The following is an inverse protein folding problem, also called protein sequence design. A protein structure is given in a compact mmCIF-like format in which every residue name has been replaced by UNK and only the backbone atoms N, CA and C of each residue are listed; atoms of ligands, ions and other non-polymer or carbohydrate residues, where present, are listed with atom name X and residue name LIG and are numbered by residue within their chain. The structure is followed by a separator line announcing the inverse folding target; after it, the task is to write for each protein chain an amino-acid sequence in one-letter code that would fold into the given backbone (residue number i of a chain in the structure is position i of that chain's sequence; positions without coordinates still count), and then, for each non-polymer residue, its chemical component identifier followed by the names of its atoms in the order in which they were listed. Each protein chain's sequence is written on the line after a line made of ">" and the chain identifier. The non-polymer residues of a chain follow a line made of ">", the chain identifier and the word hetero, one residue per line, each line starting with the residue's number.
data_IF_350941537809
#
_entry.id   IF_350941537809
#
_cell.length_a   1.000
_cell.length_b   1.000
_cell.length_c   1.000
_cell.angle_alpha   90.00
_cell.angle_beta   90.00
_cell.angle_gamma   90.00
#
_symmetry.space_group_name_H-M   'P 1'
#
loop_
_entity.id
_entity.type
_entity.pdbx_description
1 polymer ?
#
# COMPACT_ATOMS: atom_id res chain seq x y z
N UNK A 1 -36.19 -15.40 14.61
CA UNK A 1 -36.06 -15.64 13.19
C UNK A 1 -36.51 -14.38 12.43
N UNK A 2 -34.59 -13.45 12.71
CA UNK A 2 -35.50 -11.99 11.27
C UNK A 2 -34.52 -12.33 10.46
N UNK A 3 -35.50 -12.10 8.96
CA UNK A 3 -34.62 -12.44 8.13
C UNK A 3 -33.55 -11.02 7.34
N UNK A 4 -32.30 -11.22 7.52
CA UNK A 4 -31.23 -10.94 7.10
C UNK A 4 -31.77 -10.30 6.03
N UNK A 5 -31.77 -9.23 5.04
CA UNK A 5 -31.89 -8.64 3.93
C UNK A 5 -30.52 -8.27 3.45
N UNK A 6 -30.16 -9.21 2.79
CA UNK A 6 -28.47 -9.05 1.84
C UNK A 6 -28.79 -7.80 1.44
N UNK A 7 -28.23 -6.37 1.02
CA UNK A 7 -28.33 -5.54 0.16
C UNK A 7 -27.00 -5.48 -0.52
N UNK A 8 -27.57 -6.41 -1.95
CA UNK A 8 -26.73 -6.79 -2.90
C UNK A 8 -26.43 -5.74 -3.63
N UNK A 9 -25.19 -4.81 -3.31
CA UNK A 9 -25.02 -3.48 -4.45
C UNK A 9 -24.72 -3.90 -5.39
N UNK A 10 -24.81 -3.86 -6.28
CA UNK A 10 -24.47 -4.43 -7.50
C UNK A 10 -23.75 -2.93 -8.37
N UNK A 11 -22.92 -2.24 -8.23
CA UNK A 11 -22.27 -1.17 -8.39
C UNK A 11 -21.45 -1.29 -10.07
N UNK A 12 -22.00 -1.77 -11.01
CA UNK A 12 -21.11 -1.32 -12.52
C UNK A 12 -20.75 -0.30 -12.62
N UNK A 13 -19.61 0.05 -12.25
CA UNK A 13 -18.76 1.63 -12.90
C UNK A 13 -18.17 0.92 -14.22
N UNK A 14 -18.86 2.02 -15.32
CA UNK A 14 -18.16 1.86 -16.55
C UNK A 14 -17.32 2.61 -16.56
N UNK A 15 -16.06 2.29 -16.59
CA UNK A 15 -15.04 4.17 -16.76
C UNK A 15 -14.19 3.63 -18.27
N UNK A 16 -15.18 4.59 -19.39
CA UNK A 16 -14.28 4.16 -20.57
C UNK A 16 -13.91 5.88 -20.53
N UNK A 17 -12.60 5.81 -20.16
CA UNK A 17 -11.91 7.06 -20.32
C UNK A 17 -11.90 7.23 -22.06
N UNK A 18 -12.08 7.63 -23.12
CA UNK A 18 -11.44 8.33 -24.39
C UNK A 18 -11.34 9.60 -24.01
N UNK A 19 -9.70 9.90 -24.10
CA UNK A 19 -8.64 10.92 -24.21
C UNK A 19 -8.35 11.15 -25.47
N UNK A 20 -9.30 12.07 -25.80
CA UNK A 20 -8.93 12.69 -27.39
C UNK A 20 -7.91 13.76 -27.29
N UNK A 21 -6.13 13.44 -27.35
CA UNK A 21 -4.84 14.79 -27.38
C UNK A 21 -5.41 15.41 -28.52
N UNK A 22 -5.91 16.84 -28.54
CA UNK A 22 -5.94 17.74 -29.51
C UNK A 22 -4.41 18.73 -28.89
N UNK A 23 -3.68 17.76 -30.55
CA UNK A 23 -2.30 19.05 -30.44
C UNK A 23 -2.98 20.44 -31.29
N UNK A 24 -2.11 20.97 -30.29
CA UNK A 24 -1.81 22.91 -30.88
C UNK A 24 -1.23 22.61 -32.22
N UNK A 25 -0.85 22.98 -33.47
CA UNK A 25 -0.38 23.04 -34.82
C UNK A 25 0.01 24.41 -34.73
N UNK A 26 1.33 24.52 -33.99
CA UNK A 26 2.35 26.06 -34.60
C UNK A 26 3.26 26.01 -35.98
N UNK A 27 2.44 27.05 -36.68
CA UNK A 27 3.18 27.73 -38.04
C UNK A 27 4.72 27.69 -37.75
N UNK A 28 5.42 27.30 -39.22
CA UNK A 28 6.64 27.15 -39.22
C UNK A 28 6.72 28.63 -39.94
N UNK A 29 7.71 29.61 -39.41
CA UNK A 29 8.32 30.47 -40.11
C UNK A 29 9.68 30.89 -40.67
N UNK A 30 9.32 30.31 -41.84
CA UNK A 30 10.76 30.33 -42.25
C UNK A 30 11.36 31.76 -42.42
N UNK A 31 12.69 31.89 -42.06
CA UNK A 31 13.80 32.94 -42.35
C UNK A 31 15.00 32.22 -42.70
N UNK A 32 14.72 32.35 -44.42
CA UNK A 32 16.13 32.67 -45.21
C UNK A 32 17.20 33.80 -44.86
N UNK A 33 17.99 33.30 -44.10
CA UNK A 33 19.19 33.77 -44.40
C UNK A 33 20.37 33.65 -44.97
N UNK A 34 20.82 34.74 -46.22
CA UNK A 34 21.71 34.01 -47.03
C UNK A 34 23.38 34.14 -46.89
N UNK A 35 24.26 33.26 -47.61
CA UNK A 35 25.60 33.39 -47.02
C UNK A 35 26.22 34.60 -47.38
N UNK A 36 27.35 34.58 -46.87
CA UNK A 36 28.27 35.99 -46.42
C UNK A 36 29.24 35.36 -47.43
N UNK A 37 29.70 35.41 -48.47
CA UNK A 37 31.03 35.23 -49.66
C UNK A 37 32.06 36.13 -48.61
N UNK A 38 32.91 35.67 -48.18
CA UNK A 38 34.15 36.10 -47.90
C UNK A 38 35.09 35.61 -48.19
N UNK A 39 36.02 36.30 -49.63
CA UNK A 39 37.03 36.08 -50.41
C UNK A 39 38.26 36.93 -49.83
N UNK A 40 39.35 36.25 -48.93
CA UNK A 40 40.53 36.81 -48.96
C UNK A 40 41.68 35.74 -48.78
N UNK A 41 42.41 36.03 -49.67
CA UNK A 41 43.66 35.44 -49.73
C UNK A 41 44.92 35.79 -49.23
N UNK A 42 45.09 34.70 -48.48
CA UNK A 42 46.43 35.08 -47.49
C UNK A 42 46.97 33.31 -47.96
N UNK A 43 48.16 33.22 -48.60
CA UNK A 43 48.88 32.39 -48.79
C UNK A 43 49.57 31.93 -47.91
N UNK A 44 49.91 31.14 -46.99
CA UNK A 44 50.64 30.82 -45.77
C UNK A 44 51.16 29.22 -46.25
N UNK A 45 52.36 29.66 -45.96
CA UNK A 45 53.51 28.59 -46.74
C UNK A 45 53.35 27.23 -45.50
N UNK A 46 52.71 26.00 -46.26
CA UNK A 46 52.38 24.84 -45.72
C UNK A 46 53.12 23.85 -44.75
N UNK A 47 53.79 23.78 -44.01
CA UNK A 47 54.48 22.94 -42.84
C UNK A 47 53.38 22.12 -43.11
N UNK A 48 53.51 20.85 -43.58
CA UNK A 48 53.30 19.55 -43.57
C UNK A 48 53.43 18.95 -42.48
N UNK A 49 53.00 19.22 -41.12
CA UNK A 49 52.81 18.29 -40.04
C UNK A 49 51.87 16.91 -40.66
N UNK A 50 52.11 15.79 -41.18
CA UNK A 50 51.53 14.36 -40.83
C UNK A 50 51.80 13.86 -39.57
N UNK A 51 51.13 14.34 -38.59
CA UNK A 51 50.99 13.30 -37.42
C UNK A 51 49.63 12.62 -37.96
N UNK A 52 49.63 11.37 -37.85
CA UNK A 52 48.98 10.39 -37.71
C UNK A 52 48.28 10.59 -36.45
N UNK A 53 47.08 11.34 -35.97
CA UNK A 53 46.30 10.99 -34.92
C UNK A 53 45.67 10.17 -35.07
N UNK A 54 45.66 9.14 -34.51
CA UNK A 54 45.20 7.66 -34.01
C UNK A 54 43.70 8.22 -34.12
N UNK A 55 42.27 7.95 -34.84
CA UNK A 55 41.48 8.54 -33.95
C UNK A 55 40.66 8.08 -32.61
N UNK A 56 40.80 8.97 -31.55
CA UNK A 56 40.29 9.11 -30.44
C UNK A 56 39.08 8.65 -30.40
N UNK A 57 38.55 7.26 -30.09
CA UNK A 57 37.01 7.19 -30.72
C UNK A 57 36.68 7.80 -29.47
N UNK A 58 35.96 8.45 -29.18
CA UNK A 58 34.93 8.79 -27.40
C UNK A 58 34.41 8.22 -27.95
N UNK A 59 33.91 6.82 -27.19
CA UNK A 59 32.25 6.27 -27.33
C UNK A 59 31.65 6.97 -25.95
N UNK A 60 30.91 7.37 -26.39
CA UNK A 60 29.98 8.41 -25.27
C UNK A 60 29.51 7.05 -24.46
N UNK A 61 29.42 6.92 -22.86
CA UNK A 61 29.06 6.21 -22.03
C UNK A 61 27.49 6.90 -21.85
N UNK A 62 26.74 5.84 -22.43
CA UNK A 62 24.68 6.22 -22.45
C UNK A 62 24.99 6.68 -21.05
N UNK A 63 24.29 7.63 -20.61
CA UNK A 63 24.06 7.57 -19.16
C UNK A 63 23.05 6.68 -18.57
N UNK A 64 23.18 6.06 -17.10
CA UNK A 64 22.47 4.94 -16.70
C UNK A 64 20.73 5.78 -16.19
N UNK A 65 20.96 6.68 -16.24
CA UNK A 65 19.53 7.49 -15.69
C UNK A 65 19.31 8.19 -16.77
N UNK A 66 17.59 8.37 -16.97
CA UNK A 66 17.18 8.95 -18.10
C UNK A 66 15.79 9.61 -17.43
N UNK A 67 15.75 10.92 -17.14
CA UNK A 67 14.28 11.51 -16.97
C UNK A 67 13.48 11.71 -18.01
N UNK A 68 12.23 11.97 -18.18
CA UNK A 68 11.04 11.97 -18.54
C UNK A 68 10.18 13.09 -17.83
N UNK A 69 9.07 13.19 -18.22
CA UNK A 69 8.44 14.38 -17.73
C UNK A 69 7.33 13.64 -17.00
N UNK A 70 7.05 12.36 -16.70
CA UNK A 70 6.26 11.24 -16.29
C UNK A 70 6.72 10.50 -15.61
N UNK A 71 8.21 9.66 -15.86
CA UNK A 71 9.10 8.89 -14.85
C UNK A 71 10.08 9.20 -15.30
N UNK A 72 11.29 8.74 -14.18
CA UNK A 72 12.55 8.12 -14.75
C UNK A 72 13.09 7.04 -14.74
N UNK A 73 13.88 6.54 -15.54
CA UNK A 73 14.18 5.25 -16.10
C UNK A 73 15.78 5.35 -15.51
N UNK A 74 16.05 3.90 -15.29
CA UNK A 74 17.25 3.13 -15.09
C UNK A 74 17.31 2.26 -16.01
N UNK A 75 18.61 2.67 -16.19
CA UNK A 75 19.41 1.16 -17.54
C UNK A 75 20.19 0.09 -16.63
N UNK A 76 19.48 -0.94 -16.08
CA UNK A 76 20.45 -1.93 -15.41
C UNK A 76 21.06 -2.44 -16.69
N UNK A 77 20.56 -2.98 -17.87
CA UNK A 77 21.27 -3.62 -18.34
C UNK A 77 22.84 -3.22 -18.98
N UNK A 78 22.63 -1.71 -19.08
CA UNK A 78 24.30 -0.79 -19.09
C UNK A 78 24.55 -1.00 -17.37
N UNK A 79 24.62 -1.05 -16.62
CA UNK A 79 25.38 -1.19 -15.17
C UNK A 79 26.39 -2.75 -14.96
N UNK A 80 27.34 -2.09 -14.70
CA UNK A 80 28.14 -3.57 -14.81
C UNK A 80 28.12 -3.99 -13.88
N UNK A 81 27.62 -3.39 -12.72
CA UNK A 81 27.35 -4.14 -11.32
C UNK A 81 25.99 -4.81 -11.46
N UNK A 82 24.82 -4.65 -12.51
CA UNK A 82 24.37 -5.66 -12.70
C UNK A 82 24.32 -6.97 -12.45
N UNK A 83 25.18 -7.41 -12.79
CA UNK A 83 25.79 -8.89 -13.08
C UNK A 83 26.04 -9.53 -11.87
N UNK A 84 26.36 -8.76 -10.64
CA UNK A 84 26.75 -9.28 -9.44
C UNK A 84 25.62 -8.77 -8.16
N UNK A 85 24.95 -7.79 -8.81
CA UNK A 85 24.23 -7.52 -7.59
C UNK A 85 22.65 -8.48 -7.97
N UNK A 86 21.40 -7.74 -6.74
CA UNK A 86 19.92 -8.31 -6.79
C UNK A 86 19.43 -6.83 -7.33
N UNK A 87 18.00 -6.95 -7.95
CA UNK A 87 17.38 -5.91 -7.96
C UNK A 87 16.93 -4.57 -6.86
N UNK A 88 16.87 -5.32 -5.67
CA UNK A 88 16.85 -4.90 -4.24
C UNK A 88 18.15 -3.61 -4.21
N UNK A 89 18.84 -4.21 -5.05
CA UNK A 89 20.42 -2.96 -4.80
C UNK A 89 20.42 -2.35 -5.47
N UNK A 90 20.12 -2.50 -6.74
CA UNK A 90 19.61 -1.70 -8.18
C UNK A 90 18.99 -0.69 -7.49
N UNK A 91 17.87 -0.75 -6.69
CA UNK A 91 17.09 -0.19 -6.48
C UNK A 91 17.44 1.56 -5.69
N UNK A 92 18.77 0.82 -4.98
CA UNK A 92 19.26 2.33 -4.12
C UNK A 92 19.80 3.00 -4.47
N UNK A 93 20.43 2.64 -6.38
CA UNK A 93 21.07 3.69 -6.90
C UNK A 93 19.76 4.05 -8.12
N UNK A 94 18.66 4.17 -7.97
CA UNK A 94 17.49 5.00 -8.94
C UNK A 94 17.45 5.59 -7.98
N UNK A 95 16.83 7.26 -8.29
CA UNK A 95 16.76 8.02 -7.88
C UNK A 95 14.85 8.34 -7.84
N UNK A 96 14.61 8.89 -6.97
CA UNK A 96 13.55 8.88 -5.74
C UNK A 96 12.81 7.41 -5.32
N UNK A 97 14.08 6.44 -5.15
CA UNK A 97 13.98 5.32 -4.81
C UNK A 97 14.25 5.14 -3.47
N UNK A 98 13.79 5.16 -1.83
CA UNK A 98 14.98 4.78 -1.28
C UNK A 98 14.80 3.82 -0.05
N UNK A 99 15.77 2.88 -0.30
CA UNK A 99 15.88 1.69 0.57
C UNK A 99 16.57 1.59 1.82
N UNK A 100 15.65 1.94 2.90
CA UNK A 100 16.39 1.84 4.37
C UNK A 100 17.85 0.32 4.83
N UNK A 101 18.18 0.24 5.78
CA UNK A 101 19.12 -1.02 6.44
C UNK A 101 18.41 -2.08 6.71
N UNK A 102 17.03 -1.60 6.60
CA UNK A 102 16.10 -2.22 7.26
C UNK A 102 15.66 -3.62 5.74
N UNK A 103 15.98 -2.99 4.31
CA UNK A 103 15.53 -3.32 3.53
C UNK A 103 13.82 -3.09 3.01
N UNK A 104 13.68 -1.59 3.65
CA UNK A 104 12.23 -1.09 3.42
C UNK A 104 12.45 -0.14 2.35
N UNK A 105 11.23 0.12 1.77
CA UNK A 105 11.66 0.69 -0.21
C UNK A 105 9.99 2.00 0.53
N UNK A 106 10.57 2.75 0.12
CA UNK A 106 9.91 3.89 -0.05
C UNK A 106 10.05 4.83 -1.55
N UNK A 107 8.66 4.84 -2.29
CA UNK A 107 9.29 6.01 -3.67
C UNK A 107 8.63 6.91 -3.28
N UNK A 108 9.66 8.51 -3.68
CA UNK A 108 8.90 9.31 -3.60
C UNK A 108 8.46 10.32 -2.00
N UNK A 109 9.05 9.15 -1.02
CA UNK A 109 9.21 9.29 0.17
C UNK A 109 8.04 8.96 1.09
N UNK A 110 7.10 7.79 0.05
CA UNK A 110 6.11 7.12 0.52
C UNK A 110 6.57 5.39 0.56
N UNK A 111 5.95 5.22 1.83
CA UNK A 111 6.25 3.28 1.61
C UNK A 111 4.89 2.96 1.01
N UNK A 112 4.03 3.65 0.18
CA UNK A 112 2.86 2.91 -0.10
C UNK A 112 2.89 3.15 -1.94
N UNK A 113 3.35 2.28 -2.14
CA UNK A 113 3.55 2.23 -3.97
C UNK A 113 3.39 0.78 -4.74
N UNK A 114 2.63 0.81 -5.80
CA UNK A 114 2.68 -0.40 -6.60
C UNK A 114 4.00 -0.97 -7.40
N UNK A 115 4.24 -2.12 -7.85
CA UNK A 115 5.24 -2.62 -8.46
C UNK A 115 4.45 -3.37 -9.63
N UNK A 116 5.26 -2.47 -10.87
CA UNK A 116 4.35 -3.72 -12.09
C UNK A 116 5.57 -4.19 -12.75
N UNK A 117 5.38 -5.32 -13.75
CA UNK A 117 6.60 -5.91 -14.00
C UNK A 117 5.95 -5.46 -15.96
N UNK A 118 6.61 -5.16 -16.57
CA UNK A 118 6.60 -4.95 -18.15
C UNK A 118 5.14 -4.37 -18.36
N UNK A 119 4.83 -3.31 -17.31
CA UNK A 119 3.78 -2.36 -17.50
C UNK A 119 2.44 -3.39 -17.14
N UNK A 120 2.48 -4.18 -16.36
CA UNK A 120 1.57 -4.82 -15.51
C UNK A 120 1.77 -4.78 -14.42
N UNK A 121 0.50 -4.80 -13.20
CA UNK A 121 0.43 -5.03 -12.45
C UNK A 121 1.15 -6.25 -11.74
N UNK A 122 1.86 -6.01 -10.64
CA UNK A 122 2.17 -7.63 -9.93
C UNK A 122 2.28 -7.61 -8.17
N UNK A 123 1.30 -8.68 -8.17
CA UNK A 123 0.41 -8.58 -6.57
C UNK A 123 1.70 -9.20 -5.91
N UNK A 124 2.71 -10.32 -6.34
CA UNK A 124 3.64 -10.53 -5.44
C UNK A 124 4.78 -9.83 -5.12
N UNK A 125 5.06 -8.91 -6.20
CA UNK A 125 6.01 -7.86 -5.52
C UNK A 125 5.34 -6.37 -5.05
N UNK A 126 4.31 -6.07 -4.83
CA UNK A 126 3.87 -5.05 -4.43
C UNK A 126 3.03 -5.55 -3.23
N UNK A 127 3.09 -6.55 -2.79
CA UNK A 127 2.33 -7.56 -1.69
C UNK A 127 4.32 -7.68 -0.36
N UNK A 128 4.83 -7.89 -1.40
CA UNK A 128 5.93 -8.41 -0.26
C UNK A 128 7.41 -7.88 -1.24
N UNK A 129 7.75 -6.51 -1.51
CA UNK A 129 8.76 -5.81 -2.70
C UNK A 129 10.13 -6.36 -1.86
N UNK A 130 10.27 -5.96 -0.98
CA UNK A 130 11.87 -6.30 -0.07
C UNK A 130 12.54 -7.67 -0.58
N UNK A 131 11.40 -8.81 -0.23
CA UNK A 131 11.94 -10.08 -0.20
C UNK A 131 12.37 -10.57 -1.92
N UNK A 132 11.02 -10.15 -2.50
CA UNK A 132 11.03 -10.62 -4.18
C UNK A 132 12.51 -10.05 -4.63
N UNK A 133 12.51 -8.95 -4.52
CA UNK A 133 13.25 -7.73 -5.19
C UNK A 133 14.69 -8.43 -4.84
N UNK A 134 15.17 -8.48 -3.25
CA UNK A 134 16.36 -9.27 -2.65
C UNK A 134 16.84 -10.39 -3.83
N UNK A 135 15.59 -11.32 -3.71
CA UNK A 135 16.15 -12.64 -4.32
C UNK A 135 15.89 -12.50 -5.99
N UNK A 136 15.64 -11.52 -6.44
CA UNK A 136 15.79 -11.13 -8.11
C UNK A 136 17.17 -10.89 -8.67
N UNK A 137 17.49 -11.71 -9.40
CA UNK A 137 18.95 -11.28 -10.53
C UNK A 137 19.07 -9.94 -10.70
N UNK A 138 19.79 -8.91 -10.48
CA UNK A 138 19.44 -7.56 -11.85
C UNK A 138 20.02 -7.81 -13.17
N UNK A 139 20.72 -8.61 -13.77
CA UNK A 139 20.83 -9.15 -14.82
C UNK A 139 19.54 -9.83 -15.47
N UNK A 140 18.67 -10.18 -14.92
CA UNK A 140 17.47 -10.28 -15.48
C UNK A 140 16.38 -9.02 -15.63
N UNK A 141 16.81 -7.84 -15.14
CA UNK A 141 15.88 -7.00 -15.67
C UNK A 141 16.88 -5.91 -16.32
N UNK A 142 16.19 -5.02 -17.54
CA UNK A 142 16.71 -4.42 -19.00
C UNK A 142 16.94 -2.97 -18.09
N UNK A 143 15.43 -2.53 -17.27
CA UNK A 143 15.60 -1.32 -16.65
C UNK A 143 15.14 -0.78 -15.93
N UNK A 144 14.51 -0.37 -15.12
CA UNK A 144 13.74 0.00 -13.92
C UNK A 144 13.33 1.56 -14.03
N UNK A 145 11.50 1.69 -13.98
CA UNK A 145 10.74 2.98 -14.63
C UNK A 145 10.35 3.51 -12.98
N UNK A 146 10.63 4.49 -12.53
CA UNK A 146 9.96 4.91 -11.78
C UNK A 146 8.48 5.86 -11.99
N UNK A 147 7.58 6.15 -11.83
CA UNK A 147 6.14 7.01 -12.22
C UNK A 147 5.78 7.26 -11.26
N UNK A 148 6.54 8.62 -10.84
CA UNK A 148 5.39 9.31 -9.85
C UNK A 148 4.64 10.07 -10.17
N UNK A 149 3.91 10.12 -11.17
CA UNK A 149 2.58 10.57 -11.46
C UNK A 149 1.97 9.71 -12.46
N UNK A 150 1.09 8.67 -11.86
CA UNK A 150 0.90 7.59 -12.76
C UNK A 150 -0.36 8.46 -13.16
N UNK A 151 -0.77 8.24 -14.56
CA UNK A 151 -1.76 8.64 -15.15
C UNK A 151 -2.96 7.72 -15.14
N UNK A 152 -4.12 7.79 -15.66
CA UNK A 152 -5.63 7.04 -15.45
C UNK A 152 -5.46 5.61 -16.23
N UNK A 153 -3.81 5.49 -16.55
CA UNK A 153 -3.48 4.17 -17.48
C UNK A 153 -3.37 3.38 -16.33
N UNK A 154 -3.20 3.62 -15.16
CA UNK A 154 -2.12 2.83 -14.06
C UNK A 154 -3.43 3.03 -12.51
N UNK A 155 -3.43 2.02 -11.92
CA UNK A 155 -4.66 1.74 -11.20
C UNK A 155 -3.70 2.10 -9.57
N UNK A 156 -3.53 3.62 -9.68
CA UNK A 156 -2.89 3.98 -8.78
C UNK A 156 -2.91 4.61 -7.49
N UNK A 157 -4.27 4.86 -7.47
CA UNK A 157 -4.93 5.99 -6.46
C UNK A 157 -4.55 5.44 -5.02
N UNK A 158 -4.12 6.65 -4.53
CA UNK A 158 -3.46 6.59 -2.89
C UNK A 158 -2.40 5.48 -3.11
N UNK A 159 -1.06 5.99 -4.32
CA UNK A 159 -0.02 5.33 -3.76
C UNK A 159 0.58 6.63 -4.09
N UNK A 160 2.15 6.65 -3.18
CA UNK A 160 3.34 7.66 -4.22
C UNK A 160 3.96 7.59 -4.83
N UNK A 161 3.76 6.38 -6.05
CA UNK A 161 4.65 6.07 -7.59
C UNK A 161 4.09 4.42 -7.35
N UNK A 162 5.01 4.10 -9.04
CA UNK A 162 4.72 3.24 -9.37
C UNK A 162 6.59 2.42 -10.05
N UNK A 163 6.87 1.44 -9.04
CA UNK A 163 7.81 0.78 -10.06
C UNK A 163 7.60 -0.37 -10.71
N UNK A 164 8.39 0.26 -12.01
CA UNK A 164 7.81 -0.56 -13.56
C UNK A 164 9.16 -1.40 -13.40
N UNK A 165 9.16 -2.51 -13.33
CA UNK A 165 10.63 -3.69 -13.96
C UNK A 165 10.19 -4.29 -15.14
N UNK A 166 11.11 -3.43 -16.09
CA UNK A 166 10.81 -4.50 -17.46
C UNK A 166 12.18 -5.34 -17.49
N UNK A 167 11.58 -6.62 -18.01
CA UNK A 167 12.31 -7.81 -17.57
C UNK A 167 13.09 -7.67 -19.35
N UNK A 168 13.98 -9.03 -18.84
CA UNK A 168 14.69 -9.44 -20.36
C UNK A 168 13.59 -10.36 -20.90
N UNK A 169 12.92 -10.65 -21.08
CA UNK A 169 11.72 -11.26 -21.62
C UNK A 169 11.88 -12.66 -21.44
N UNK A 170 13.03 -13.22 -20.44
CA UNK A 170 13.15 -14.64 -19.16
C UNK A 170 11.47 -14.28 -18.43
N UNK A 171 10.53 -15.08 -18.72
CA UNK A 171 9.99 -15.03 -17.44
C UNK A 171 10.64 -15.32 -16.44
N UNK A 172 9.67 -14.60 -15.21
CA UNK A 172 10.08 -14.85 -13.74
C UNK A 172 9.09 -16.19 -13.27
N UNK A 173 10.08 -17.26 -13.25
CA UNK A 173 9.37 -18.63 -12.66
C UNK A 173 10.15 -18.57 -11.14
N UNK A 174 9.71 -19.05 -10.47
CA UNK A 174 9.94 -19.22 -8.79
C UNK A 174 8.55 -18.94 -7.86
N UNK A 175 9.39 -19.38 -6.49
CA UNK A 175 7.99 -19.43 -5.49
C UNK A 175 8.69 -18.60 -3.99
N UNK A 176 8.28 -17.67 -3.56
CA UNK A 176 8.65 -17.52 -2.10
C UNK A 176 7.69 -17.88 -1.16
N UNK A 177 8.26 -18.04 0.12
CA UNK A 177 7.50 -18.41 1.23
C UNK A 177 8.67 -17.64 2.55
N UNK A 178 7.12 -17.00 3.18
CA UNK A 178 7.71 -16.74 4.51
C UNK A 178 6.52 -16.59 5.59
N UNK A 179 6.85 -17.28 6.69
CA UNK A 179 6.26 -17.58 7.69
C UNK A 179 7.03 -16.61 9.40
N UNK A 180 6.09 -15.97 9.82
CA UNK A 180 6.63 -15.14 11.08
C UNK A 180 5.75 -15.29 11.94
N UNK A 181 6.15 -15.23 13.44
CA UNK A 181 5.57 -15.60 14.74
C UNK A 181 5.66 -14.43 15.60
N UNK A 182 5.05 -14.02 16.04
CA UNK A 182 5.75 -12.73 17.06
C UNK A 182 4.87 -13.04 18.69
N UNK A 183 5.56 -12.70 19.66
CA UNK A 183 5.05 -12.86 20.87
C UNK A 183 5.79 -11.54 21.81
N UNK A 184 4.94 -10.96 22.52
CA UNK A 184 5.29 -10.04 23.44
C UNK A 184 4.76 -10.27 24.87
N UNK A 185 5.48 -9.23 25.59
CA UNK A 185 4.98 -9.89 27.12
C UNK A 185 3.32 -9.21 27.92
N UNK A 186 3.10 -8.18 26.70
CA UNK A 186 1.79 -8.11 27.13
C UNK A 186 0.48 -9.13 26.56
N UNK A 187 0.86 -10.40 26.43
CA UNK A 187 -0.03 -11.04 25.98
C UNK A 187 -0.42 -11.00 24.49
N UNK A 188 0.66 -10.72 23.65
CA UNK A 188 -0.33 -10.43 22.27
C UNK A 188 0.40 -11.89 21.45
N UNK A 189 0.00 -12.67 20.79
CA UNK A 189 0.73 -13.76 20.06
C UNK A 189 0.48 -13.06 18.52
N UNK A 190 1.17 -13.39 17.69
CA UNK A 190 0.67 -13.11 16.47
C UNK A 190 1.33 -14.44 15.88
N UNK A 191 0.99 -14.55 14.74
CA UNK A 191 1.48 -15.70 13.61
C UNK A 191 1.01 -14.98 11.86
N UNK A 192 2.22 -15.37 11.06
CA UNK A 192 1.74 -14.94 9.69
C UNK A 192 2.33 -15.43 8.73
N UNK A 193 1.61 -15.48 7.63
CA UNK A 193 2.19 -16.31 6.27
C UNK A 193 2.10 -15.99 5.02
N UNK A 194 2.99 -16.02 4.17
CA UNK A 194 3.00 -15.00 3.10
C UNK A 194 3.70 -16.34 1.89
N UNK A 195 2.87 -16.54 0.92
CA UNK A 195 3.24 -17.72 -0.27
C UNK A 195 3.11 -16.95 -1.29
N UNK A 196 3.66 -17.36 -2.66
CA UNK A 196 3.49 -16.53 -3.65
C UNK A 196 4.72 -17.76 -4.46
N UNK A 197 3.98 -18.19 -6.01
CA UNK A 197 4.22 -18.99 -7.08
C UNK A 197 4.08 -18.15 -8.27
N UNK A 198 4.87 -17.73 -9.01
CA UNK A 198 5.01 -17.68 -10.27
C UNK A 198 5.76 -18.74 -11.25
N UNK A 199 4.86 -19.17 -12.00
CA UNK A 199 5.02 -20.26 -13.26
C UNK A 199 4.72 -20.12 -14.49
N UNK A 200 5.42 -19.54 -15.24
CA UNK A 200 5.07 -19.08 -17.00
C UNK A 200 4.14 -17.68 -16.62
N UNK A 201 3.11 -18.15 -17.18
CA UNK A 201 1.76 -17.30 -17.38
C UNK A 201 0.87 -16.80 -15.97
N UNK A 202 1.21 -17.77 -15.15
CA UNK A 202 0.12 -17.47 -13.82
C UNK A 202 1.16 -17.22 -12.76
N UNK A 203 0.71 -16.26 -12.01
CA UNK A 203 1.10 -15.83 -10.40
C UNK A 203 -0.14 -15.70 -9.66
N UNK A 204 0.12 -16.74 -8.57
CA UNK A 204 -0.37 -16.88 -7.48
C UNK A 204 0.32 -16.09 -6.10
N UNK A 205 -0.93 -15.39 -5.29
CA UNK A 205 0.02 -15.06 -4.19
C UNK A 205 -1.10 -15.23 -2.89
N UNK A 206 -0.84 -15.91 -1.80
CA UNK A 206 -1.53 -16.16 -0.33
C UNK A 206 -0.97 -15.47 0.43
N UNK A 207 -1.67 -14.66 1.84
CA UNK A 207 -1.24 -14.30 2.38
C UNK A 207 -1.93 -14.35 3.54
N UNK A 208 -2.10 -14.96 5.27
CA UNK A 208 -2.54 -14.95 6.22
C UNK A 208 -2.09 -14.88 7.36
N UNK A 209 -2.99 -13.70 8.25
CA UNK A 209 -2.27 -13.50 9.56
C UNK A 209 -3.24 -14.08 10.57
N UNK A 210 -2.58 -14.17 11.60
CA UNK A 210 -3.85 -14.22 12.93
C UNK A 210 -3.01 -13.26 14.24
N UNK A 211 -3.68 -12.79 14.79
CA UNK A 211 -3.24 -12.17 16.44
C UNK A 211 -4.27 -12.73 17.15
N UNK A 212 -3.94 -12.72 18.27
CA UNK A 212 -4.76 -13.10 19.71
C UNK A 212 -4.12 -11.69 20.44
N UNK A 213 -4.69 -11.46 21.52
CA UNK A 213 -4.41 -10.25 22.40
C UNK A 213 -5.23 -10.38 23.55
N UNK A 214 -4.46 -10.70 24.79
CA UNK A 214 -5.12 -11.02 26.11
C UNK A 214 -4.76 -9.52 26.39
N UNK A 215 -5.81 -8.79 26.45
CA UNK A 215 -5.82 -7.67 27.31
C UNK A 215 -5.46 -7.40 29.04
N UNK A 216 -4.48 -7.16 29.38
CA UNK A 216 -4.09 -7.40 30.77
C UNK A 216 -5.10 -6.31 31.53
N UNK A 217 -5.40 -7.08 32.75
CA UNK A 217 -6.28 -6.40 33.45
C UNK A 217 -5.99 -4.18 33.42
N UNK A 218 -6.76 -3.94 32.75
CA UNK A 218 -6.66 -2.61 32.80
C UNK A 218 -7.66 -1.64 34.07
N UNK A 219 -7.03 -0.44 34.53
CA UNK A 219 -7.61 0.12 36.03
C UNK A 219 -7.15 1.45 35.10
N UNK A 220 -9.04 2.18 35.30
CA UNK A 220 -8.81 3.43 35.42
C UNK A 220 -9.93 4.37 36.05
N UNK A 221 -9.70 5.60 36.62
CA UNK A 221 -10.29 6.65 37.46
C UNK A 221 -11.08 7.30 36.55
N UNK A 222 -12.46 8.18 36.81
CA UNK A 222 -12.74 9.50 36.34
C UNK A 222 -13.12 10.19 37.63
N UNK A 223 -12.69 11.41 37.71
CA UNK A 223 -13.37 12.24 38.57
C UNK A 223 -14.09 13.12 37.91
N UNK A 224 -15.54 13.30 38.61
CA UNK A 224 -15.93 14.88 37.89
C UNK A 224 -16.38 15.73 38.90
N UNK A 225 -15.93 16.72 38.69
CA UNK A 225 -16.22 17.53 40.09
C UNK A 225 -17.70 18.99 39.45
N UNK A 226 -18.26 19.32 40.19
CA UNK A 226 -18.61 20.53 39.70
C UNK A 226 -18.21 21.44 40.08
N UNK A 227 -18.08 22.40 39.32
CA UNK A 227 -17.69 23.89 39.22
C UNK A 227 -18.66 25.03 38.78
N UNK A 228 -19.19 26.03 39.25
CA UNK A 228 -20.07 27.09 38.91
C UNK A 228 -20.85 27.17 40.10
N UNK A 229 -22.04 26.95 39.80
CA UNK A 229 -23.35 27.13 40.97
C UNK A 229 -23.80 26.19 41.51
N UNK A 230 -23.72 25.12 42.84
CA UNK A 230 -23.75 24.39 43.73
C UNK A 230 -25.29 24.28 43.72
N UNK A 231 -26.12 23.35 44.13
CA UNK A 231 -27.23 23.66 44.41
C UNK A 231 -27.14 21.60 45.32
N UNK A 232 -28.46 21.89 45.90
CA UNK A 232 -29.05 20.30 46.64
C UNK A 232 -28.65 19.13 45.72
N UNK A 233 -28.94 19.35 44.02
CA UNK A 233 -28.97 18.41 43.12
C UNK A 233 -27.61 18.22 42.58
N UNK A 234 -26.38 19.27 43.26
CA UNK A 234 -25.16 19.03 42.39
C UNK A 234 -24.33 17.72 43.23
N UNK A 235 -23.59 16.86 42.05
CA UNK A 235 -22.69 15.72 42.31
C UNK A 235 -21.71 15.84 41.77
N UNK A 236 -20.51 15.21 42.81
CA UNK A 236 -19.45 14.98 42.40
C UNK A 236 -19.07 13.96 41.99
N UNK A 237 -19.04 12.83 40.80
CA UNK A 237 -18.74 11.87 40.59
C UNK A 237 -17.05 11.34 40.48
N UNK A 238 -17.27 9.82 41.09
CA UNK A 238 -15.89 9.53 40.93
C UNK A 238 -16.23 8.07 40.51
N UNK A 239 -15.61 7.35 39.40
CA UNK A 239 -15.67 5.99 39.09
C UNK A 239 -14.53 5.32 38.71
N UNK A 240 -14.46 4.49 39.15
CA UNK A 240 -13.77 3.00 38.90
C UNK A 240 -13.72 2.08 37.87
N UNK A 241 -12.80 1.44 37.05
CA UNK A 241 -13.15 0.50 36.14
C UNK A 241 -12.06 -0.27 36.01
N UNK A 242 -12.24 -1.36 36.20
CA UNK A 242 -11.41 -3.15 35.81
C UNK A 242 -12.31 -3.61 34.88
N UNK A 243 -11.09 -3.67 33.76
CA UNK A 243 -11.26 -4.58 32.27
C UNK A 243 -10.09 -5.59 32.45
N UNK A 244 -10.49 -6.82 31.72
CA UNK A 244 -9.59 -7.63 30.97
C UNK A 244 -10.51 -8.59 30.26
N UNK A 245 -10.12 -8.52 28.91
CA UNK A 245 -10.32 -8.74 27.58
C UNK A 245 -9.48 -10.01 26.62
N UNK A 246 -10.05 -10.18 25.97
CA UNK A 246 -8.98 -10.67 24.49
C UNK A 246 -9.75 -10.35 24.01
N UNK A 247 -8.88 -10.26 22.38
CA UNK A 247 -9.01 -9.97 20.75
C UNK A 247 -8.55 -11.12 20.24
N UNK A 248 -9.33 -11.48 19.17
CA UNK A 248 -9.07 -12.41 18.24
C UNK A 248 -8.97 -12.16 16.83
N UNK A 249 -7.81 -11.34 15.98
CA UNK A 249 -8.11 -11.42 14.82
C UNK A 249 -7.23 -12.04 13.49
N UNK A 250 -7.97 -12.47 12.72
CA UNK A 250 -8.14 -13.12 11.57
C UNK A 250 -7.75 -12.06 10.18
N UNK A 251 -7.13 -12.47 9.25
CA UNK A 251 -6.76 -11.37 7.91
C UNK A 251 -6.05 -12.23 6.65
N UNK A 252 -6.93 -12.63 5.65
CA UNK A 252 -6.32 -13.71 4.59
C UNK A 252 -6.77 -12.87 3.34
N UNK A 253 -5.91 -13.24 2.48
CA UNK A 253 -5.95 -12.47 1.44
C UNK A 253 -5.03 -13.66 0.16
N UNK A 254 -5.94 -13.82 -1.18
CA UNK A 254 -5.50 -14.38 -1.87
C UNK A 254 -5.42 -13.79 -3.26
N UNK A 255 -4.59 -13.91 -4.15
CA UNK A 255 -4.57 -12.93 -5.52
C UNK A 255 -4.35 -14.08 -6.56
N UNK A 256 -4.92 -13.97 -7.72
CA UNK A 256 -4.12 -15.04 -8.55
C UNK A 256 -4.19 -14.14 -10.38
N UNK A 257 -3.27 -14.24 -11.10
CA UNK A 257 -3.23 -13.62 -12.30
C UNK A 257 -3.02 -14.42 -13.00
N UNK A 258 -3.37 -13.98 -14.41
CA UNK A 258 -3.20 -15.12 -15.55
C UNK A 258 -2.84 -14.26 -16.90
N UNK A 259 -1.76 -14.20 -17.44
CA UNK A 259 -1.24 -13.56 -18.42
C UNK A 259 -1.93 -14.47 -19.92
N UNK A 260 -3.05 -13.84 -20.10
CA UNK A 260 -3.69 -14.78 -21.51
C UNK A 260 -2.64 -14.53 -22.74
N UNK A 261 -1.93 -13.26 -22.80
CA UNK A 261 -0.96 -12.81 -24.22
C UNK A 261 -0.01 -11.79 -23.63
N UNK A 262 0.41 -11.14 -24.04
CA UNK A 262 0.87 -9.69 -23.90
C UNK A 262 0.19 -8.78 -23.77
N UNK A 263 -0.53 -8.53 -24.09
CA UNK A 263 -1.76 -7.67 -24.14
C UNK A 263 -2.87 -8.01 -23.32
N UNK A 264 -3.06 -9.29 -22.88
CA UNK A 264 -4.36 -9.27 -21.91
C UNK A 264 -4.15 -10.02 -20.60
N UNK A 265 -4.74 -9.46 -19.64
CA UNK A 265 -4.43 -10.33 -18.67
C UNK A 265 -5.99 -10.31 -17.41
N UNK A 266 -5.63 -11.24 -17.03
CA UNK A 266 -7.35 -11.56 -16.12
C UNK A 266 -6.55 -11.77 -14.46
N UNK A 267 -6.76 -10.66 -13.99
CA UNK A 267 -6.74 -11.30 -11.95
C UNK A 267 -7.75 -11.65 -11.36
N UNK A 268 -8.11 -12.31 -10.61
CA UNK A 268 -8.38 -12.34 -8.96
C UNK A 268 -8.51 -12.39 -8.28
N UNK A 269 -9.02 -11.56 -7.06
CA UNK A 269 -8.98 -11.09 -5.41
C UNK A 269 -9.92 -11.67 -4.61
N UNK A 270 -9.30 -12.45 -3.54
CA UNK A 270 -10.14 -12.63 -2.43
C UNK A 270 -9.40 -12.27 -1.09
N UNK A 271 -10.37 -11.26 -0.54
CA UNK A 271 -9.84 -10.79 1.19
C UNK A 271 -11.16 -11.48 1.84
N UNK A 272 -10.24 -11.81 3.00
CA UNK A 272 -11.16 -12.34 4.38
C UNK A 272 -10.54 -11.42 5.71
N UNK A 273 -11.25 -10.81 6.59
CA UNK A 273 -10.83 -9.97 7.68
C UNK A 273 -12.14 -10.78 8.76
N UNK A 274 -11.56 -10.80 9.69
CA UNK A 274 -12.57 -11.57 11.00
C UNK A 274 -11.96 -11.45 11.78
N UNK A 275 -12.84 -10.45 13.16
CA UNK A 275 -12.00 -10.88 14.37
C UNK A 275 -13.22 -10.46 15.48
N UNK A 276 -12.96 -11.01 16.51
CA UNK A 276 -13.81 -10.86 17.43
C UNK A 276 -12.89 -10.34 18.91
N UNK A 277 -13.88 -9.91 19.88
CA UNK A 277 -13.56 -9.81 21.45
C UNK A 277 -14.26 -9.87 21.98
N UNK A 278 -13.82 -10.23 23.74
CA UNK A 278 -14.47 -10.27 24.60
C UNK A 278 -14.29 -9.02 26.16
N UNK A 279 -15.05 -8.07 26.47
CA UNK A 279 -14.27 -7.53 27.23
C UNK A 279 -15.39 -7.18 28.21
N UNK A 280 -14.93 -7.87 29.50
CA UNK A 280 -15.42 -7.74 30.87
C UNK A 280 -15.05 -6.13 31.19
N UNK A 281 -16.05 -5.60 31.75
CA UNK A 281 -15.85 -4.21 32.42
C UNK A 281 -16.38 -4.05 33.71
N UNK A 282 -15.73 -3.92 34.82
CA UNK A 282 -16.77 -3.71 36.06
C UNK A 282 -16.32 -2.34 36.71
N UNK A 283 -17.10 -1.90 36.60
CA UNK A 283 -17.58 -0.23 37.03
C UNK A 283 -18.04 -0.08 38.91
N UNK A 284 -16.98 0.79 39.52
CA UNK A 284 -18.09 1.21 40.51
C UNK A 284 -18.01 2.59 40.38
N UNK A 285 -19.46 3.15 40.88
CA UNK A 285 -19.59 4.38 40.87
C UNK A 285 -19.76 4.98 41.97
N UNK A 286 -19.49 6.54 42.47
CA UNK A 286 -19.65 7.08 43.88
C UNK A 286 -20.00 8.25 43.67
N UNK A 287 -21.29 8.44 44.05
CA UNK A 287 -21.24 10.29 44.00
C UNK A 287 -21.21 11.05 45.56
N UNK A 288 -21.06 11.97 45.57
CA UNK A 288 -20.85 13.08 46.83
C UNK A 288 -21.11 14.62 46.66
N UNK A 289 -22.09 14.56 47.31
CA UNK A 289 -22.43 16.25 47.59
C UNK A 289 -20.91 17.51 47.50
N UNK A 290 -21.19 18.01 46.63
CA UNK A 290 -20.15 18.94 46.67
C UNK A 290 -20.15 20.10 47.66
N UNK A 291 -21.19 20.27 48.68
CA UNK A 291 -21.35 20.89 49.62
C UNK A 291 -20.90 20.39 51.00
N UNK A 292 -21.19 19.13 51.34
CA UNK A 292 -20.58 18.69 52.58
C UNK A 292 -20.09 17.48 52.84
N UNK A 293 -19.61 16.71 51.20
CA UNK A 293 -19.01 15.44 51.38
C UNK A 293 -19.81 14.07 51.44
N UNK A 294 -20.90 14.73 51.68
CA UNK A 294 -22.24 13.43 52.15
C UNK A 294 -22.57 12.46 51.09
N UNK A 295 -22.36 10.81 51.06
CA UNK A 295 -22.38 10.11 49.93
C UNK A 295 -23.97 10.63 49.62
N UNK A 296 -24.35 10.48 48.50
CA UNK A 296 -25.51 10.77 47.68
C UNK A 296 -26.11 9.37 47.29
N UNK A 297 -25.12 8.63 46.60
CA UNK A 297 -25.45 7.54 45.31
C UNK A 297 -24.07 6.58 45.37
N UNK A 298 -24.30 5.48 45.52
CA UNK A 298 -23.23 4.65 44.91
C UNK A 298 -23.65 3.11 44.31
N UNK A 299 -23.34 2.61 42.75
CA UNK A 299 -23.28 1.58 42.57
C UNK A 299 -22.49 1.07 41.71
N UNK A 300 -22.32 -0.27 41.81
CA UNK A 300 -21.46 -0.90 40.75
C UNK A 300 -22.14 -1.52 39.49
N UNK A 301 -21.58 -1.76 38.35
CA UNK A 301 -22.53 -2.22 37.42
C UNK A 301 -21.12 -3.12 36.50
N UNK A 302 -21.74 -4.67 35.98
CA UNK A 302 -20.61 -5.60 35.41
C UNK A 302 -21.20 -5.15 33.71
N UNK A 303 -20.57 -5.04 33.10
CA UNK A 303 -20.77 -4.35 31.46
C UNK A 303 -19.75 -5.54 30.84
N UNK A 304 -20.31 -6.46 29.67
CA UNK A 304 -19.90 -7.68 29.13
C UNK A 304 -19.87 -7.10 28.10
N UNK A 305 -19.26 -7.08 26.96
CA UNK A 305 -19.25 -6.35 25.56
C UNK A 305 -18.62 -7.71 25.28
N UNK A 306 -19.28 -8.53 23.98
CA UNK A 306 -18.72 -9.33 22.87
C UNK A 306 -19.04 -9.00 21.79
N UNK A 307 -17.99 -8.70 20.83
CA UNK A 307 -18.16 -8.22 19.55
C UNK A 307 -17.75 -9.40 18.41
N UNK A 308 -18.19 -9.56 16.99
CA UNK A 308 -17.73 -10.08 16.28
C UNK A 308 -17.62 -9.02 14.81
N UNK A 309 -17.23 -9.48 14.10
CA UNK A 309 -17.17 -8.96 13.01
C UNK A 309 -16.44 -9.83 11.81
N UNK A 310 -16.48 -9.32 10.52
CA UNK A 310 -15.92 -10.28 9.21
C UNK A 310 -16.16 -8.93 8.37
N UNK A 311 -15.20 -9.04 7.38
CA UNK A 311 -15.27 -8.32 6.17
C UNK A 311 -14.90 -9.02 5.51
N UNK A 312 -15.60 -9.67 3.88
CA UNK A 312 -14.83 -10.66 2.77
C UNK A 312 -15.07 -9.59 1.72
N UNK A 313 -14.30 -9.39 0.67
CA UNK A 313 -13.54 -8.69 -0.23
C UNK A 313 -13.44 -10.15 -1.63
N UNK A 314 -14.29 -9.48 -3.26
CA UNK A 314 -13.94 -10.52 -3.79
C UNK A 314 -13.88 -9.64 -4.87
N UNK A 315 -12.91 -9.64 -6.19
CA UNK A 315 -13.09 -9.21 -7.19
C UNK A 315 -12.55 -9.97 -8.37
N UNK A 316 -12.66 -9.83 -9.74
CA UNK A 316 -12.36 -10.03 -10.78
C UNK A 316 -11.83 -9.15 -11.78
N UNK A 317 -10.65 -8.99 -12.25
CA UNK A 317 -10.43 -7.94 -13.14
C UNK A 317 -9.72 -8.75 -14.35
N UNK A 318 -10.49 -7.85 -15.56
CA UNK A 318 -10.13 -8.06 -17.08
C UNK A 318 -9.09 -6.71 -17.86
N UNK A 319 -7.69 -7.20 -18.23
CA UNK A 319 -7.51 -6.52 -18.33
C UNK A 319 -6.85 -6.12 -19.98
N UNK A 320 -7.09 -4.67 -20.84
CA UNK A 320 -6.40 -5.37 -22.05
C UNK A 320 -5.89 -4.06 -22.55
N UNK A 321 -4.54 -4.24 -22.83
CA UNK A 321 -4.15 -3.00 -23.13
C UNK A 321 -4.24 -3.09 -24.92
N UNK A 322 -3.83 -1.91 -25.84
CA UNK A 322 -4.27 -2.42 -27.24
C UNK A 322 -2.60 -1.48 -27.40
N UNK A 323 -2.85 -1.79 -29.20
CA UNK A 323 -1.13 -1.03 -29.61
C UNK A 323 -1.24 0.10 -29.50
N UNK A 324 -1.70 0.82 -29.61
CA UNK A 324 -2.16 2.15 -29.56
C UNK A 324 -1.63 2.66 -28.18
N UNK A 325 -0.98 3.75 -28.10
CA UNK A 325 -0.03 4.08 -27.13
C UNK A 325 -0.83 4.79 -26.00
N UNK A 326 -0.86 4.30 -24.74
CA UNK A 326 -1.76 4.53 -23.56
C UNK A 326 -3.23 4.18 -23.79
N UNK A 327 -3.90 3.57 -24.55
CA UNK A 327 -4.99 2.65 -24.37
C UNK A 327 -5.02 1.36 -23.59
N UNK A 328 -5.81 1.52 -22.53
CA UNK A 328 -6.09 0.54 -21.79
C UNK A 328 -7.83 -0.03 -21.43
N UNK A 329 -8.18 -0.93 -21.59
CA UNK A 329 -9.51 -1.57 -21.28
C UNK A 329 -9.58 -2.34 -19.65
N UNK A 330 -9.92 -1.61 -19.03
CA UNK A 330 -10.02 -2.71 -17.60
C UNK A 330 -11.81 -2.98 -17.32
N UNK A 331 -12.12 -4.11 -17.31
CA UNK A 331 -13.46 -4.62 -16.88
C UNK A 331 -12.98 -5.27 -15.26
N UNK A 332 -13.89 -5.13 -14.14
CA UNK A 332 -13.87 -5.06 -12.91
C UNK A 332 -15.50 -5.52 -12.44
N UNK A 333 -15.24 -6.45 -11.47
CA UNK A 333 -16.51 -7.05 -11.11
C UNK A 333 -15.73 -7.09 -9.44
N UNK A 334 -16.76 -6.52 -8.37
CA UNK A 334 -16.08 -6.60 -7.32
C UNK A 334 -17.42 -6.86 -6.45
N UNK A 335 -16.84 -7.45 -5.45
CA UNK A 335 -18.05 -8.05 -4.14
C UNK A 335 -18.00 -8.05 -2.82
N UNK A 336 -18.12 -6.92 -1.62
CA UNK A 336 -17.50 -7.24 -0.54
C UNK A 336 -18.97 -7.17 1.08
N UNK A 337 -18.88 -7.69 1.91
CA UNK A 337 -20.10 -8.18 2.79
C UNK A 337 -19.37 -7.71 4.26
N UNK A 338 -19.78 -6.74 5.06
CA UNK A 338 -19.06 -6.71 5.93
C UNK A 338 -20.23 -6.93 7.32
N UNK A 339 -20.15 -8.20 7.71
CA UNK A 339 -21.57 -8.28 9.18
C UNK A 339 -20.75 -7.88 10.14
N UNK A 340 -21.12 -7.20 11.21
CA UNK A 340 -21.12 -7.37 12.42
C UNK A 340 -22.43 -7.90 13.42
N UNK A 341 -21.73 -7.76 14.85
CA UNK A 341 -22.46 -8.82 15.72
C UNK A 341 -22.36 -8.18 17.08
N UNK A 342 -22.60 -7.42 17.88
CA UNK A 342 -22.26 -6.79 18.99
C UNK A 342 -23.18 -7.33 20.36
N UNK A 343 -22.87 -7.62 21.37
CA UNK A 343 -23.73 -7.91 22.19
C UNK A 343 -23.05 -7.03 23.70
N UNK A 344 -24.17 -6.72 24.47
CA UNK A 344 -23.74 -5.98 25.41
C UNK A 344 -24.54 -6.53 26.65
N UNK A 345 -24.03 -6.93 27.60
CA UNK A 345 -25.23 -7.38 28.86
C UNK A 345 -24.58 -6.24 29.97
N UNK A 346 -25.24 -5.39 30.16
CA UNK A 346 -25.17 -4.62 31.52
C UNK A 346 -25.90 -5.25 32.79
N UNK A 347 -25.16 -5.33 34.07
CA UNK A 347 -26.00 -6.03 34.95
C UNK A 347 -25.22 -4.91 36.03
N UNK A 348 -26.06 -4.34 37.19
CA UNK A 348 -26.12 -3.53 38.25
C UNK A 348 -26.21 -4.11 39.15
N UNK A 349 -25.53 -3.91 40.29
CA UNK A 349 -25.40 -4.43 42.00
C UNK A 349 -24.98 -3.54 42.76
N UNK A 350 -24.85 -3.41 44.49
CA UNK A 350 -25.02 -3.10 44.83
C UNK A 350 -25.31 -1.37 45.18
N UNK A 351 -26.29 -1.22 44.67
CA UNK A 351 -27.30 -0.09 44.36
C UNK A 351 -27.82 0.64 45.67
N UNK A 352 -27.17 1.73 46.38
CA UNK A 352 -27.61 2.74 46.94
C UNK A 352 -27.74 3.84 46.59
N UNK A 353 -28.52 5.10 47.21
CA UNK A 353 -28.99 6.13 47.23
C UNK A 353 -29.58 6.82 46.00
N UNK A 354 -29.74 5.75 44.84
CA UNK A 354 -30.09 6.27 43.25
C UNK A 354 -31.71 6.47 43.46
N UNK A 355 -32.33 7.87 43.06
CA UNK A 355 -33.36 7.84 42.68
C UNK A 355 -33.83 7.01 41.99
N UNK A 356 -35.00 6.55 42.17
CA UNK A 356 -35.58 5.68 40.96
C UNK A 356 -35.93 6.30 39.64
N UNK A 357 -35.40 5.82 38.55
CA UNK A 357 -35.52 6.41 37.12
C UNK A 357 -36.57 6.45 36.44
#
# INVERSE_FOLDING_TARGET
>A
MAKVLASIGMLLTYTAAISAANTPRWADNGTKTAPIEMTDTMAYDSIKWSENLDAVTVVAKKPLVKSELDKMTYDVESDPEAQANSVLEMLRKVPMVTVDGQDNIMVNNSSSFKVYVNGKPNNMMSNNPSEVLKNMPANSVKKIEIITNPGPKYDAEGVGGIINIITTGKGMEGYSLTVGTNYNTQGRIGANMFGTVQSGKLTVSGRYSYSHSDAKRYWGGNRREVTGNIDETSANVESYSTSNGWYNYHSGSFEASYEIDSLRLVSASFGLWAGGGHTPNERQVVATSPLDESPLYHYSNFDRSRNRWSSIDGGIDYQRSFPVKDRLLTLSYKINSNPSDDEDEYVYHDIDGVAAW
#
